data_IF_711978345884
#
_entry.id   IF_711978345884
#
_cell.length_a   1.000
_cell.length_b   1.000
_cell.length_c   1.000
_cell.angle_alpha   90.00
_cell.angle_beta   90.00
_cell.angle_gamma   90.00
#
_symmetry.space_group_name_H-M   'P 1'
#
loop_
_entity.id
_entity.type
_entity.pdbx_description
1 polymer ?
#
# COMPACT_ATOMS: atom_id res chain seq x y z
N UNK A 1 -14.11 0.48 -4.97
CA UNK A 1 -12.42 1.19 -5.30
C UNK A 1 -12.83 2.36 -4.72
N UNK A 2 -12.06 2.55 -3.40
CA UNK A 2 -11.97 3.99 -3.13
C UNK A 2 -10.54 4.68 -3.42
N UNK A 3 -10.30 5.27 -4.46
CA UNK A 3 -9.34 6.49 -5.16
C UNK A 3 -9.43 7.43 -4.08
N UNK A 4 -8.87 7.57 -2.71
CA UNK A 4 -8.52 8.32 -2.06
C UNK A 4 -9.45 10.03 -1.38
N UNK A 5 -10.65 9.50 -0.46
CA UNK A 5 -11.51 9.58 -0.05
C UNK A 5 -13.01 9.91 -1.44
N UNK A 6 -12.85 9.65 -2.08
CA UNK A 6 -13.89 10.27 -3.03
C UNK A 6 -14.89 8.40 -3.82
N UNK A 7 -15.71 7.61 -3.17
CA UNK A 7 -16.56 6.52 -3.95
C UNK A 7 -17.25 7.07 -5.23
N UNK A 8 -16.51 6.18 -5.97
CA UNK A 8 -17.29 6.93 -7.60
C UNK A 8 -17.80 5.73 -7.87
N UNK A 9 -19.23 5.87 -8.60
CA UNK A 9 -19.78 4.66 -9.17
C UNK A 9 -18.86 3.88 -10.47
N UNK A 10 -18.93 2.55 -10.72
CA UNK A 10 -18.36 2.16 -11.47
C UNK A 10 -18.91 2.91 -13.35
N UNK A 11 -17.57 3.15 -13.77
CA UNK A 11 -18.01 3.99 -14.99
C UNK A 11 -19.17 3.17 -15.76
N UNK A 12 -20.60 3.70 -16.41
CA UNK A 12 -21.12 2.86 -16.96
C UNK A 12 -20.96 1.93 -18.24
N UNK A 13 -20.18 2.86 -18.84
CA UNK A 13 -19.57 1.84 -20.14
C UNK A 13 -18.81 0.50 -19.65
N UNK A 14 -18.18 -0.09 -18.53
CA UNK A 14 -17.91 -1.34 -17.94
C UNK A 14 -18.97 -1.95 -17.66
N UNK A 15 -18.96 -2.98 -18.86
CA UNK A 15 -20.21 -4.19 -18.93
C UNK A 15 -20.00 -5.01 -18.20
N UNK A 16 -20.76 -5.82 -17.49
CA UNK A 16 -20.45 -6.88 -16.75
C UNK A 16 -20.86 -7.90 -18.04
N UNK A 17 -20.26 -8.96 -18.48
CA UNK A 17 -19.89 -9.75 -19.46
C UNK A 17 -20.55 -10.92 -19.38
N UNK A 18 -21.26 -11.81 -19.81
CA UNK A 18 -21.74 -13.11 -19.86
C UNK A 18 -21.40 -13.88 -20.94
N UNK A 19 -21.29 -14.94 -21.08
CA UNK A 19 -21.17 -15.95 -22.38
C UNK A 19 -22.57 -16.43 -22.78
N UNK A 20 -22.94 -16.74 -22.01
CA UNK A 20 -24.38 -17.57 -22.32
C UNK A 20 -25.13 -16.37 -22.72
N UNK A 21 -25.64 -15.12 -22.53
CA UNK A 21 -26.56 -13.75 -22.70
C UNK A 21 -26.01 -13.62 -24.20
N UNK A 22 -24.52 -13.89 -24.08
CA UNK A 22 -24.12 -13.11 -25.59
C UNK A 22 -24.39 -14.06 -26.44
N UNK A 23 -24.07 -15.31 -26.35
CA UNK A 23 -24.30 -17.03 -26.82
C UNK A 23 -25.48 -16.81 -27.21
N UNK A 24 -26.69 -16.60 -26.10
CA UNK A 24 -28.01 -17.31 -26.52
C UNK A 24 -28.63 -15.62 -27.80
N UNK A 25 -28.59 -14.90 -27.67
CA UNK A 25 -28.44 -13.49 -28.23
C UNK A 25 -28.22 -13.52 -29.82
N UNK A 26 -27.22 -14.20 -30.39
CA UNK A 26 -26.42 -14.78 -31.38
C UNK A 26 -27.39 -16.16 -32.32
N UNK A 27 -27.83 -16.78 -30.81
CA UNK A 27 -28.56 -17.82 -31.29
C UNK A 27 -30.19 -17.07 -32.24
N UNK A 28 -30.56 -16.48 -30.85
CA UNK A 28 -31.89 -15.71 -31.31
C UNK A 28 -31.83 -14.92 -32.94
N UNK A 29 -30.74 -13.85 -33.16
CA UNK A 29 -30.25 -13.22 -33.90
C UNK A 29 -30.44 -14.07 -35.54
N UNK A 30 -29.75 -15.40 -35.24
CA UNK A 30 -29.49 -16.34 -36.23
C UNK A 30 -30.85 -17.09 -36.79
N UNK A 31 -32.00 -17.28 -35.65
CA UNK A 31 -33.03 -17.52 -35.70
C UNK A 31 -33.84 -16.75 -36.54
N UNK A 32 -33.55 -15.39 -36.17
CA UNK A 32 -34.65 -14.58 -36.68
C UNK A 32 -34.27 -14.45 -38.06
N UNK A 33 -33.17 -14.31 -38.64
CA UNK A 33 -32.58 -14.58 -40.43
C UNK A 33 -32.64 -15.99 -40.99
N UNK A 34 -33.00 -16.42 -40.48
CA UNK A 34 -33.10 -18.29 -40.91
C UNK A 34 -34.47 -18.90 -40.17
N UNK A 35 -35.21 -18.25 -40.78
CA UNK A 35 -36.46 -18.84 -40.35
C UNK A 35 -36.59 -20.42 -40.09
N UNK A 36 -35.89 -21.03 -41.33
CA UNK A 36 -36.32 -22.52 -41.57
C UNK A 36 -35.45 -23.17 -40.75
N UNK A 37 -34.47 -22.86 -39.68
CA UNK A 37 -33.69 -23.46 -38.93
C UNK A 37 -34.16 -23.46 -37.29
N UNK A 38 -35.08 -24.03 -37.13
CA UNK A 38 -36.31 -24.27 -36.05
C UNK A 38 -35.35 -25.31 -34.98
N UNK A 39 -34.92 -26.29 -35.33
CA UNK A 39 -34.46 -27.30 -34.35
C UNK A 39 -32.87 -27.07 -34.51
N UNK A 40 -32.14 -26.20 -33.69
CA UNK A 40 -30.85 -26.21 -33.36
C UNK A 40 -30.04 -27.09 -32.17
N UNK A 41 -29.57 -28.58 -32.66
CA UNK A 41 -28.83 -29.46 -31.60
C UNK A 41 -27.99 -28.61 -31.43
N UNK A 42 -27.44 -29.19 -30.12
CA UNK A 42 -25.58 -28.73 -29.45
C UNK A 42 -25.02 -29.02 -30.51
N UNK A 43 -24.86 -30.04 -31.16
CA UNK A 43 -23.71 -31.04 -31.80
C UNK A 43 -24.18 -30.58 -33.65
N UNK A 44 -24.66 -29.48 -34.16
CA UNK A 44 -24.40 -28.41 -35.06
C UNK A 44 -23.43 -27.26 -35.27
N UNK A 45 -23.10 -28.26 -36.56
CA UNK A 45 -21.94 -27.00 -36.64
C UNK A 45 -22.44 -25.86 -37.01
N UNK A 46 -23.23 -25.35 -37.34
CA UNK A 46 -23.98 -23.86 -36.86
C UNK A 46 -23.79 -23.25 -35.42
N UNK A 47 -24.32 -23.53 -34.66
CA UNK A 47 -23.97 -23.80 -33.25
C UNK A 47 -22.91 -23.58 -32.64
N UNK A 48 -21.88 -24.37 -32.98
CA UNK A 48 -20.48 -24.35 -33.31
C UNK A 48 -19.81 -23.23 -33.66
N UNK A 49 -19.98 -22.98 -34.77
CA UNK A 49 -19.71 -21.30 -34.98
C UNK A 49 -20.38 -20.42 -34.19
N UNK A 50 -21.33 -20.59 -33.43
CA UNK A 50 -21.84 -18.79 -32.73
C UNK A 50 -21.29 -19.26 -31.55
N UNK A 51 -21.00 -20.64 -30.89
CA UNK A 51 -20.07 -20.71 -29.77
C UNK A 51 -18.58 -19.28 -30.00
N UNK A 52 -18.11 -19.81 -30.52
CA UNK A 52 -16.66 -19.41 -30.94
C UNK A 52 -16.49 -18.08 -31.63
N UNK A 53 -17.87 -17.10 -32.23
CA UNK A 53 -18.23 -16.17 -32.35
C UNK A 53 -18.73 -15.45 -30.77
N UNK A 54 -19.89 -16.20 -30.19
CA UNK A 54 -19.77 -15.58 -28.54
C UNK A 54 -18.68 -15.36 -27.84
N UNK A 55 -17.87 -16.28 -27.90
CA UNK A 55 -16.38 -16.29 -27.03
C UNK A 55 -15.46 -15.39 -28.23
N UNK A 56 -15.37 -14.88 -28.96
CA UNK A 56 -14.44 -13.88 -29.76
C UNK A 56 -15.21 -12.37 -29.43
N UNK A 57 -16.56 -12.37 -29.25
CA UNK A 57 -17.36 -11.33 -28.69
C UNK A 57 -16.92 -10.88 -26.77
N UNK A 58 -17.10 -12.17 -26.44
CA UNK A 58 -16.97 -11.78 -24.92
C UNK A 58 -15.32 -11.30 -24.70
N UNK A 59 -14.40 -11.82 -25.74
CA UNK A 59 -12.97 -11.56 -25.75
C UNK A 59 -12.91 -10.22 -26.08
N UNK A 60 -13.23 -9.00 -26.65
CA UNK A 60 -13.47 -8.59 -27.63
C UNK A 60 -14.27 -7.15 -26.58
N UNK A 61 -15.23 -7.54 -25.64
CA UNK A 61 -15.80 -6.69 -24.90
C UNK A 61 -14.89 -6.86 -23.71
N UNK A 62 -14.49 -7.97 -22.87
CA UNK A 62 -13.59 -7.51 -22.01
C UNK A 62 -12.15 -6.61 -22.38
N UNK A 63 -11.30 -6.77 -23.82
CA UNK A 63 -10.79 -6.16 -23.97
C UNK A 63 -11.26 -4.59 -23.51
N UNK A 64 -12.30 -4.17 -24.04
CA UNK A 64 -12.89 -2.68 -24.70
C UNK A 64 -13.14 -2.42 -22.46
N UNK A 65 -12.97 -2.86 -21.78
CA UNK A 65 -13.72 -2.46 -20.66
C UNK A 65 -11.86 -2.55 -20.19
N UNK A 66 -11.04 -3.78 -20.70
CA UNK A 66 -9.65 -3.23 -19.68
C UNK A 66 -8.88 -1.71 -20.55
N UNK A 67 -9.08 -1.84 -21.75
CA UNK A 67 -8.57 -0.49 -22.15
C UNK A 67 -9.48 1.11 -21.71
N UNK A 68 -10.69 0.99 -21.05
CA UNK A 68 -11.57 1.69 -20.20
C UNK A 68 -10.86 2.06 -19.01
N UNK A 69 -10.79 0.67 -18.57
CA UNK A 69 -9.68 0.84 -17.21
C UNK A 69 -8.56 1.48 -17.00
N UNK A 70 -7.78 1.15 -18.38
CA UNK A 70 -6.65 1.81 -18.17
C UNK A 70 -6.46 3.50 -18.23
N UNK A 71 -7.66 4.34 -18.63
CA UNK A 71 -7.78 5.59 -19.08
C UNK A 71 -7.95 6.51 -17.37
N UNK A 72 -8.70 5.41 -16.34
CA UNK A 72 -8.83 5.78 -14.98
C UNK A 72 -8.13 5.91 -14.50
N UNK A 73 -7.36 6.94 -13.87
CA UNK A 73 -6.23 6.96 -12.39
C UNK A 73 -6.60 6.35 -11.60
N UNK A 74 -7.62 5.96 -11.01
CA UNK A 74 -8.30 5.23 -9.86
C UNK A 74 -8.03 3.52 -9.91
N UNK A 75 -7.98 3.23 -10.77
CA UNK A 75 -7.78 1.71 -11.55
C UNK A 75 -6.73 1.08 -12.39
N UNK A 76 -5.79 2.33 -13.32
CA UNK A 76 -4.85 2.43 -13.54
C UNK A 76 -3.89 1.44 -13.04
N UNK A 77 -3.35 0.56 -13.36
CA UNK A 77 -1.94 -0.32 -12.73
C UNK A 77 -0.92 -0.06 -14.02
N UNK A 78 0.51 -0.72 -13.86
CA UNK A 78 1.75 -0.82 -14.13
C UNK A 78 1.84 0.28 -15.23
N UNK A 79 2.33 0.29 -16.31
CA UNK A 79 2.62 1.12 -17.64
C UNK A 79 1.41 2.19 -17.91
N UNK A 80 -0.12 1.52 -17.73
CA UNK A 80 -1.16 2.67 -18.16
C UNK A 80 -0.83 3.84 -17.14
N UNK A 81 -0.84 3.31 -15.51
CA UNK A 81 -0.49 4.37 -14.32
C UNK A 81 0.55 5.29 -14.76
N UNK A 82 1.87 5.19 -15.47
CA UNK A 82 3.06 5.70 -15.34
C UNK A 82 3.00 6.35 -16.55
N UNK A 83 1.89 6.10 -17.44
CA UNK A 83 1.53 7.05 -18.60
C UNK A 83 0.80 7.68 -18.39
N UNK A 84 -0.32 7.52 -17.17
CA UNK A 84 -1.26 8.68 -16.78
C UNK A 84 -0.50 9.86 -15.87
N UNK A 85 0.45 9.18 -15.03
CA UNK A 85 1.53 10.02 -14.00
C UNK A 85 1.75 10.77 -15.01
N UNK A 86 2.63 10.43 -15.88
CA UNK A 86 3.41 11.22 -16.63
C UNK A 86 2.73 12.58 -17.50
N UNK A 87 1.38 12.59 -17.84
CA UNK A 87 0.23 13.58 -18.54
C UNK A 87 0.30 14.92 -17.27
N UNK A 88 1.08 14.55 -15.57
CA UNK A 88 0.98 15.34 -14.66
C UNK A 88 2.39 15.75 -14.16
N UNK A 89 3.47 15.37 -14.84
CA UNK A 89 4.62 15.60 -14.96
C UNK A 89 5.36 15.08 -13.49
N UNK A 90 4.19 13.60 -13.02
CA UNK A 90 5.14 13.01 -12.20
C UNK A 90 5.49 10.91 -12.31
N UNK A 91 6.82 10.95 -12.44
CA UNK A 91 7.27 9.60 -12.55
C UNK A 91 7.53 9.02 -11.43
N UNK A 92 7.41 7.89 -11.79
CA UNK A 92 7.42 6.72 -10.58
C UNK A 92 8.95 6.31 -9.92
N UNK A 93 9.15 6.66 -8.68
CA UNK A 93 10.51 6.58 -8.35
C UNK A 93 10.52 5.21 -8.53
N UNK A 94 11.92 4.47 -7.97
CA UNK A 94 12.42 3.60 -7.99
C UNK A 94 11.69 2.28 -7.18
N UNK A 95 10.73 1.04 -7.19
CA UNK A 95 10.11 0.52 -6.34
C UNK A 95 8.79 1.26 -5.99
N UNK A 96 8.34 2.39 -6.47
CA UNK A 96 7.09 2.69 -6.00
C UNK A 96 6.42 1.75 -6.38
N UNK A 97 5.21 1.59 -5.44
CA UNK A 97 3.65 0.68 -5.63
C UNK A 97 2.97 1.39 -6.54
N UNK A 98 1.86 0.70 -7.14
CA UNK A 98 0.64 1.80 -7.85
C UNK A 98 -0.02 2.44 -7.03
N UNK A 99 -0.19 2.36 -5.71
CA UNK A 99 -0.79 2.88 -4.80
C UNK A 99 -0.29 4.09 -4.64
N UNK A 100 1.00 4.26 -4.24
CA UNK A 100 1.57 5.33 -3.70
C UNK A 100 2.20 6.36 -5.28
N UNK A 101 2.47 5.71 -6.04
CA UNK A 101 2.19 6.82 -7.29
C UNK A 101 1.10 7.22 -7.13
N UNK A 102 0.02 6.88 -7.42
CA UNK A 102 -1.50 7.14 -7.27
C UNK A 102 -2.05 8.38 -6.44
N UNK A 103 -1.74 7.99 -4.84
CA UNK A 103 -1.19 9.02 -4.42
C UNK A 103 -0.42 10.12 -4.31
N UNK A 104 0.26 10.22 -4.93
CA UNK A 104 1.50 11.50 -5.43
C UNK A 104 0.60 12.46 -6.35
N UNK A 105 0.23 11.35 -7.56
CA UNK A 105 -0.35 11.81 -8.88
C UNK A 105 -1.55 12.98 -8.06
N UNK A 106 -2.39 12.13 -7.45
CA UNK A 106 -3.57 13.27 -6.69
C UNK A 106 -3.18 14.65 -5.76
N UNK A 107 -1.92 14.24 -5.22
CA UNK A 107 -2.05 15.48 -4.71
C UNK A 107 -1.26 15.91 -5.25
N UNK A 108 0.09 15.93 -6.46
CA UNK A 108 0.30 17.09 -7.36
C UNK A 108 -0.83 17.81 -8.35
N UNK A 109 -2.49 17.23 -8.77
CA UNK A 109 -3.08 17.24 -9.20
C UNK A 109 -4.06 18.68 -8.01
N UNK A 110 -3.89 18.40 -6.87
CA UNK A 110 -4.33 19.08 -5.80
C UNK A 110 -3.61 20.20 -5.40
N UNK A 111 -2.77 20.09 -5.70
CA UNK A 111 -1.22 20.87 -5.54
C UNK A 111 -1.11 21.94 -6.41
N UNK A 112 -1.94 21.81 -7.28
CA UNK A 112 -1.77 22.41 -9.13
C UNK A 112 -2.15 23.38 -8.84
N UNK A 113 -3.46 23.59 -8.17
CA UNK A 113 -3.84 25.33 -7.43
C UNK A 113 -2.79 26.32 -7.20
N UNK A 114 -2.54 27.39 -7.12
CA UNK A 114 -1.85 28.76 -7.11
C UNK A 114 -2.42 28.65 -5.29
N UNK A 115 -1.07 28.82 -4.90
CA UNK A 115 -0.71 29.26 -3.14
C UNK A 115 -0.51 28.34 -1.79
N UNK A 116 0.47 27.65 -2.62
CA UNK A 116 1.31 26.68 -1.38
C UNK A 116 -0.34 25.93 -0.46
N UNK A 117 -1.15 25.32 -1.06
CA UNK A 117 -1.89 24.53 -0.08
C UNK A 117 -1.07 23.21 0.25
N UNK A 118 -2.35 22.60 1.49
CA UNK A 118 -1.82 21.81 2.09
C UNK A 118 -1.08 20.31 1.19
N UNK A 119 -1.55 20.18 0.06
CA UNK A 119 -1.34 19.05 -1.06
C UNK A 119 -0.25 19.08 -1.62
N UNK A 120 -0.03 20.74 -1.54
CA UNK A 120 1.78 21.37 -2.03
C UNK A 120 2.47 20.79 -1.87
N UNK A 121 2.41 20.98 -0.04
CA UNK A 121 3.75 20.78 0.55
C UNK A 121 3.67 19.37 1.13
N UNK A 122 2.69 18.47 1.57
CA UNK A 122 2.56 16.67 1.30
C UNK A 122 2.99 16.25 -0.24
N UNK A 123 3.17 16.74 -1.29
CA UNK A 123 3.71 16.25 -2.76
C UNK A 123 4.66 16.52 -2.77
N UNK A 124 5.16 17.43 -2.16
CA UNK A 124 6.54 18.00 -2.21
C UNK A 124 7.36 16.82 -1.16
N UNK A 125 6.91 16.67 -0.31
CA UNK A 125 7.36 15.76 1.15
C UNK A 125 7.39 14.48 0.92
N UNK A 126 6.36 14.09 -0.17
CA UNK A 126 6.58 12.82 -0.68
C UNK A 126 7.16 12.40 -1.64
N UNK A 127 7.74 13.62 -2.10
CA UNK A 127 8.72 13.16 -3.54
C UNK A 127 10.29 13.39 -3.28
N UNK A 128 10.09 13.86 -2.05
CA UNK A 128 11.85 14.80 -1.77
C UNK A 128 12.91 13.81 -1.60
N UNK A 129 12.00 12.43 -0.79
CA UNK A 129 13.12 11.44 -0.48
C UNK A 129 12.47 9.97 -0.23
N UNK A 130 12.64 8.72 -0.94
CA UNK A 130 11.83 7.27 -0.96
C UNK A 130 11.79 6.92 0.82
N UNK A 131 11.90 7.52 1.26
CA UNK A 131 12.10 7.42 2.99
C UNK A 131 11.30 7.61 3.67
N UNK A 132 10.27 8.65 2.98
CA UNK A 132 8.81 9.33 3.18
C UNK A 132 8.25 8.46 3.36
N UNK A 133 7.03 7.66 3.92
CA UNK A 133 5.66 6.68 3.73
C UNK A 133 4.79 7.33 3.77
N UNK A 134 4.52 8.64 4.07
CA UNK A 134 3.16 9.48 4.58
C UNK A 134 4.17 10.90 4.95
N UNK A 135 2.95 11.75 4.92
CA UNK A 135 3.34 13.29 5.41
C UNK A 135 2.43 13.68 5.71
N UNK A 136 1.91 14.22 6.55
CA UNK A 136 0.44 15.35 7.05
C UNK A 136 0.88 16.82 7.17
N UNK A 137 0.42 17.65 6.73
CA UNK A 137 0.14 18.81 6.47
C UNK A 137 -0.76 19.32 7.36
N UNK A 138 -0.30 20.67 8.67
CA UNK A 138 -1.16 21.59 9.53
C UNK A 138 -0.38 22.56 9.86
N UNK A 139 -1.70 23.40 9.66
CA UNK A 139 -1.25 25.06 10.37
C UNK A 139 -1.90 24.75 11.58
N UNK A 140 -0.52 24.78 12.74
CA UNK A 140 -1.31 24.91 14.31
C UNK A 140 -1.36 26.89 14.29
N UNK A 141 -0.68 27.58 13.51
CA UNK A 141 -0.99 28.82 13.79
C UNK A 141 -0.88 29.50 12.63
N UNK A 142 -1.31 30.73 12.49
CA UNK A 142 -1.53 31.40 11.12
C UNK A 142 -0.31 32.24 11.32
N UNK A 143 -0.05 31.74 9.47
CA UNK A 143 1.51 31.76 9.18
C UNK A 143 2.85 30.92 9.20
N UNK A 144 1.94 29.68 10.25
CA UNK A 144 2.47 28.71 10.29
C UNK A 144 2.39 27.88 9.50
N UNK A 145 3.12 26.79 9.12
CA UNK A 145 2.76 25.17 8.34
C UNK A 145 3.91 23.91 8.77
N UNK A 146 3.49 23.34 9.88
CA UNK A 146 3.90 21.84 9.91
C UNK A 146 3.68 20.82 9.11
N UNK A 147 5.19 19.85 9.13
CA UNK A 147 5.09 18.93 7.79
C UNK A 147 5.26 18.29 8.68
N UNK A 148 4.27 16.84 9.11
CA UNK A 148 5.00 15.68 9.87
C UNK A 148 5.08 14.86 8.97
N UNK A 149 6.10 13.96 9.23
CA UNK A 149 7.11 12.81 8.56
C UNK A 149 6.63 11.82 9.17
N UNK A 150 6.05 10.57 8.09
CA UNK A 150 6.61 8.90 8.67
C UNK A 150 6.82 8.44 7.62
N UNK A 151 7.93 7.71 8.64
CA UNK A 151 9.00 7.37 7.65
C UNK A 151 8.93 5.56 7.29
N UNK A 152 9.58 5.30 6.44
CA UNK A 152 9.75 3.91 5.84
C UNK A 152 11.22 3.19 6.90
N UNK A 153 12.07 3.56 7.49
CA UNK A 153 13.17 3.82 7.63
C UNK A 153 13.33 2.31 8.69
N UNK A 154 12.86 2.39 9.19
CA UNK A 154 12.74 1.55 10.63
C UNK A 154 12.53 -0.13 9.95
N UNK A 155 11.37 -0.24 8.58
CA UNK A 155 11.01 -1.29 8.11
C UNK A 155 12.38 -1.49 6.42
N UNK A 156 12.75 -0.81 6.47
CA UNK A 156 13.64 -0.76 5.71
C UNK A 156 14.99 -1.41 6.15
N UNK A 157 15.44 -0.82 7.37
CA UNK A 157 16.59 -1.15 8.38
C UNK A 157 16.67 -2.83 8.80
N UNK A 158 15.50 -3.34 8.68
CA UNK A 158 14.79 -4.23 9.36
C UNK A 158 14.66 -5.63 8.09
N UNK A 159 15.00 -5.79 7.19
CA UNK A 159 14.29 -6.44 5.70
C UNK A 159 15.70 -6.12 5.13
N UNK A 160 16.53 -5.20 5.32
CA UNK A 160 17.97 -4.99 4.28
C UNK A 160 18.72 -6.08 4.82
N UNK A 161 19.44 -7.31 4.00
CA UNK A 161 20.31 -7.94 4.15
C UNK A 161 21.79 -7.95 3.09
N UNK A 162 23.09 -8.20 3.75
CA UNK A 162 24.22 -8.52 2.58
C UNK A 162 24.56 -7.34 2.42
N UNK A 163 25.24 -7.24 1.16
CA UNK A 163 26.12 -5.51 1.16
C UNK A 163 24.83 -4.61 0.82
N UNK A 164 24.03 -4.53 0.76
CA UNK A 164 23.03 -3.49 0.84
C UNK A 164 22.79 -2.48 2.01
N UNK A 165 22.72 -3.76 3.50
CA UNK A 165 23.28 -3.33 4.83
C UNK A 165 24.60 -2.91 5.13
N UNK A 166 25.06 -3.14 4.47
CA UNK A 166 26.80 -2.14 4.63
C UNK A 166 26.49 -1.17 4.15
N UNK A 167 25.76 -0.83 2.92
CA UNK A 167 25.44 0.32 2.58
C UNK A 167 24.82 1.56 3.19
N UNK A 168 23.64 0.74 4.05
CA UNK A 168 22.84 1.67 4.53
C UNK A 168 23.39 1.60 5.77
N UNK A 169 24.10 1.30 6.83
CA UNK A 169 25.04 1.07 7.97
C UNK A 169 25.77 2.66 7.52
N UNK A 170 26.48 2.77 6.61
CA UNK A 170 26.89 3.78 5.71
C UNK A 170 26.11 5.45 6.23
N UNK A 171 24.89 4.84 5.73
CA UNK A 171 24.24 6.52 5.66
C UNK A 171 24.00 6.93 7.18
N UNK A 172 23.84 5.85 7.99
CA UNK A 172 23.64 6.06 9.41
C UNK A 172 24.91 6.06 10.40
N UNK A 173 26.06 6.01 9.31
CA UNK A 173 27.40 5.86 10.30
C UNK A 173 28.07 4.98 10.88
N UNK A 174 27.52 3.94 10.72
CA UNK A 174 27.81 2.57 11.00
C UNK A 174 28.04 1.29 10.78
N UNK A 175 29.53 1.09 11.07
CA UNK A 175 30.37 0.30 10.19
C UNK A 175 29.66 -1.31 11.22
N UNK A 176 30.60 -2.40 10.44
CA UNK A 176 29.98 -3.84 10.69
C UNK A 176 30.95 -3.98 11.56
N UNK A 177 31.11 -4.71 12.79
CA UNK A 177 32.26 -5.52 13.43
C UNK A 177 33.07 -6.63 12.79
N UNK A 178 34.13 -6.22 11.91
CA UNK A 178 34.55 -7.77 11.57
C UNK A 178 35.79 -8.17 12.77
N UNK A 179 36.63 -8.16 13.57
CA UNK A 179 37.08 -8.47 14.35
C UNK A 179 37.03 -7.94 16.36
N UNK A 180 37.44 -8.68 17.10
CA UNK A 180 37.78 -10.20 16.78
C UNK A 180 36.56 -11.36 16.37
N UNK A 181 35.61 -10.82 16.53
CA UNK A 181 33.98 -11.55 16.05
C UNK A 181 33.46 -11.02 15.11
N UNK A 182 33.28 -11.61 13.59
CA UNK A 182 32.34 -11.02 12.76
C UNK A 182 30.91 -11.29 13.25
N UNK A 183 30.70 -9.41 13.29
CA UNK A 183 29.22 -9.25 13.68
C UNK A 183 28.42 -10.03 12.39
N UNK A 184 26.62 -10.72 13.31
CA UNK A 184 25.94 -11.05 12.97
C UNK A 184 25.20 -9.79 11.95
N UNK A 185 24.04 -10.43 11.21
CA UNK A 185 22.97 -9.37 10.31
C UNK A 185 22.22 -8.66 11.43
N UNK A 186 21.98 -9.45 12.05
CA UNK A 186 20.48 -9.37 12.93
C UNK A 186 21.34 -8.04 14.23
N UNK A 187 22.47 -8.33 14.86
CA UNK A 187 23.00 -7.27 15.82
C UNK A 187 23.57 -5.99 15.15
N UNK A 188 23.64 -6.41 13.73
CA UNK A 188 24.57 -4.91 12.82
C UNK A 188 23.16 -3.94 12.62
N UNK A 189 21.82 -4.92 12.43
CA UNK A 189 20.55 -4.11 12.21
C UNK A 189 19.98 -3.20 13.78
N UNK A 190 20.39 -4.58 14.28
CA UNK A 190 20.16 -3.54 15.98
C UNK A 190 20.61 -1.98 15.99
N UNK A 191 22.19 -2.21 15.91
CA UNK A 191 22.52 -1.22 15.73
C UNK A 191 22.75 -0.02 14.99
N UNK A 192 22.39 -0.48 13.14
CA UNK A 192 21.86 0.88 12.92
C UNK A 192 20.67 1.26 13.04
N UNK A 193 19.62 0.51 13.55
CA UNK A 193 18.56 0.80 13.72
C UNK A 193 18.80 1.89 15.05
N UNK A 194 19.48 2.02 16.03
CA UNK A 194 19.92 2.40 17.20
C UNK A 194 20.38 3.94 17.09
N UNK A 195 21.11 3.71 16.68
CA UNK A 195 21.58 5.24 15.53
C UNK A 195 20.51 6.34 14.75
N UNK A 196 19.61 5.07 13.61
CA UNK A 196 18.91 6.06 12.65
C UNK A 196 17.61 6.47 13.93
N UNK A 197 17.47 5.38 14.83
CA UNK A 197 15.93 5.91 15.38
C UNK A 197 15.72 6.34 16.73
N UNK A 198 17.12 5.60 17.23
CA UNK A 198 17.03 5.83 19.29
C UNK A 198 16.44 4.92 19.19
N UNK A 199 15.71 5.17 20.36
CA UNK A 199 14.59 3.80 21.28
C UNK A 199 12.95 4.70 20.34
N UNK A 200 13.03 5.25 19.50
CA UNK A 200 11.88 5.37 18.75
C UNK A 200 11.34 3.99 18.47
N UNK A 201 10.14 4.15 17.92
CA UNK A 201 9.50 3.16 16.88
C UNK A 201 9.78 3.15 15.86
N UNK A 202 9.43 1.85 14.79
CA UNK A 202 9.47 2.01 13.51
C UNK A 202 8.28 3.01 12.95
N UNK A 203 8.60 4.42 12.47
CA UNK A 203 7.95 5.02 11.44
C UNK A 203 8.60 6.47 11.85
N UNK A 204 9.25 6.57 12.68
CA UNK A 204 10.26 7.66 13.23
C UNK A 204 10.71 8.13 11.81
N UNK A 205 10.70 9.14 11.80
CA UNK A 205 11.75 9.93 10.95
C UNK A 205 13.25 10.37 11.31
N UNK A 206 14.54 9.72 11.00
CA UNK A 206 15.61 9.65 11.29
C UNK A 206 15.66 11.56 11.28
N UNK A 207 16.87 12.30 12.13
CA UNK A 207 17.25 13.84 11.80
C UNK A 207 17.72 14.21 10.45
N UNK A 208 18.42 12.83 9.74
CA UNK A 208 18.70 12.87 8.62
C UNK A 208 18.05 13.29 7.72
N UNK A 209 17.05 11.87 7.79
CA UNK A 209 15.70 12.39 6.94
C UNK A 209 15.04 13.46 7.05
N UNK A 210 14.69 13.92 8.08
CA UNK A 210 13.59 15.56 8.43
C UNK A 210 14.47 16.41 7.23
N UNK A 211 16.25 16.60 7.50
CA UNK A 211 16.64 17.57 7.12
C UNK A 211 16.64 17.15 5.59
N UNK A 212 16.31 16.11 5.41
CA UNK A 212 16.66 16.17 3.82
C UNK A 212 15.23 16.63 3.18
N UNK A 213 14.14 16.24 4.01
CA UNK A 213 12.29 17.11 3.50
C UNK A 213 12.64 18.12 3.84
N UNK A 214 13.35 18.71 4.90
CA UNK A 214 13.28 20.30 5.00
C UNK A 214 14.35 21.26 4.07
N UNK A 215 15.46 20.61 3.75
CA UNK A 215 15.98 21.08 2.41
C UNK A 215 15.08 21.56 1.33
N UNK A 216 14.46 20.69 0.73
CA UNK A 216 13.43 20.47 -0.34
C UNK A 216 12.39 21.46 -0.26
N UNK A 217 11.70 21.51 1.22
CA UNK A 217 10.37 22.12 1.26
C UNK A 217 10.84 23.90 1.58
N UNK A 218 12.28 24.13 1.91
CA UNK A 218 12.48 25.33 1.99
C UNK A 218 12.99 26.19 0.89
N UNK A 219 12.93 25.37 -0.13
CA UNK A 219 13.32 25.92 -1.22
C UNK A 219 12.48 27.29 -1.90
N UNK A 220 12.99 28.21 -2.46
CA UNK A 220 11.99 29.44 -3.36
C UNK A 220 10.97 29.02 -4.20
N UNK A 221 11.35 28.00 -4.90
CA UNK A 221 10.14 27.20 -6.24
C UNK A 221 9.41 26.52 -5.18
N UNK A 222 9.33 26.09 -4.04
CA UNK A 222 8.65 24.97 -3.15
C UNK A 222 7.55 25.84 -2.27
N UNK A 223 8.55 26.83 -1.58
CA UNK A 223 8.41 27.54 -0.25
C UNK A 223 7.41 28.46 -0.65
N UNK A 224 6.10 28.76 0.03
CA UNK A 224 5.24 29.93 -0.33
C UNK A 224 6.19 31.08 0.91
N UNK A 225 6.68 32.44 0.54
CA UNK A 225 7.21 33.45 0.98
C UNK A 225 6.96 33.59 2.38
N UNK A 226 5.28 33.72 2.73
CA UNK A 226 4.62 33.92 3.69
C UNK A 226 4.58 33.33 4.78
N UNK A 227 4.90 31.79 4.52
CA UNK A 227 4.69 30.79 5.29
C UNK A 227 6.32 30.30 5.85
N UNK A 228 6.11 30.61 7.32
CA UNK A 228 6.72 29.81 8.54
C UNK A 228 6.64 28.11 8.84
N UNK A 229 7.69 27.71 7.47
CA UNK A 229 7.70 25.98 7.27
C UNK A 229 8.58 25.41 8.57
N UNK A 230 8.01 24.47 9.23
CA UNK A 230 8.52 23.45 9.98
C UNK A 230 8.80 22.18 9.71
N UNK A 231 9.27 21.09 9.64
CA UNK A 231 9.26 20.02 9.47
C UNK A 231 9.42 18.81 10.23
N UNK A 232 8.91 18.21 10.95
CA UNK A 232 8.85 17.09 12.13
C UNK A 232 8.50 15.31 12.10
N UNK A 233 8.99 15.25 13.04
CA UNK A 233 8.90 13.49 12.81
C UNK A 233 7.36 13.46 13.74
N UNK A 234 6.41 12.44 12.87
CA UNK A 234 5.45 11.78 13.42
C UNK A 234 5.56 11.53 14.78
N UNK A 235 4.46 11.77 15.57
CA UNK A 235 4.64 11.22 16.74
C UNK A 235 3.70 9.38 16.60
N UNK A 236 4.70 8.99 17.04
CA UNK A 236 4.76 7.44 16.60
C UNK A 236 4.18 6.81 18.11
N UNK A 237 3.01 5.96 18.13
CA UNK A 237 2.69 5.20 19.44
C UNK A 237 2.79 3.65 18.89
N UNK A 238 3.88 3.22 19.62
CA UNK A 238 3.92 1.91 19.60
C UNK A 238 3.41 0.84 20.62
N UNK A 239 3.16 -0.01 19.85
CA UNK A 239 2.00 -1.23 20.41
C UNK A 239 2.27 -2.32 20.73
N UNK A 240 2.20 -2.86 21.67
CA UNK A 240 3.15 -4.41 21.10
C UNK A 240 1.66 -5.80 20.84
N UNK A 241 1.74 -6.73 20.03
CA UNK A 241 1.18 -7.73 19.72
C UNK A 241 1.68 -8.63 20.31
N UNK A 242 0.33 -9.22 21.11
CA UNK A 242 0.41 -10.57 21.47
C UNK A 242 -1.00 -11.55 21.19
N UNK A 243 -1.05 -13.01 21.09
CA UNK A 243 -1.59 -13.42 20.32
C UNK A 243 -1.77 -14.89 20.41
N UNK A 244 -2.14 -16.01 20.97
CA UNK A 244 -2.79 -16.77 20.87
C UNK A 244 -3.22 -17.68 20.28
N UNK A 245 -2.71 -18.70 19.63
CA UNK A 245 -3.31 -19.32 18.00
C UNK A 245 -3.51 -20.77 18.37
N UNK A 246 -4.58 -21.22 17.93
CA UNK A 246 -5.56 -22.09 17.78
C UNK A 246 -5.29 -23.06 16.69
N UNK A 247 -4.65 -24.08 15.80
CA UNK A 247 -4.69 -24.40 15.11
C UNK A 247 -6.30 -25.51 14.68
N UNK A 248 -5.94 -25.82 13.63
CA UNK A 248 -7.16 -27.03 13.37
C UNK A 248 -6.14 -29.08 13.75
N UNK A 249 -6.35 -29.63 14.45
CA UNK A 249 -5.83 -31.06 14.75
C UNK A 249 -4.55 -31.22 13.76
N UNK A 250 -4.80 -30.98 12.11
CA UNK A 250 -4.35 -31.40 11.45
C UNK A 250 -3.41 -30.64 10.37
N UNK A 251 -3.21 -29.58 11.04
CA UNK A 251 -2.88 -28.17 10.53
C UNK A 251 -1.43 -27.92 11.35
N UNK A 252 -0.50 -28.15 10.16
CA UNK A 252 1.21 -28.27 10.71
C UNK A 252 1.47 -26.78 11.42
N UNK A 253 2.18 -26.94 12.82
CA UNK A 253 2.70 -25.49 13.11
C UNK A 253 3.22 -24.71 12.44
N UNK A 254 3.91 -24.89 11.43
CA UNK A 254 5.15 -24.36 10.86
C UNK A 254 4.26 -23.24 9.08
N UNK A 255 2.75 -23.31 9.46
CA UNK A 255 1.96 -22.07 8.94
C UNK A 255 2.14 -20.57 9.71
N UNK A 256 2.30 -20.96 10.99
CA UNK A 256 2.94 -19.44 11.97
C UNK A 256 4.31 -19.12 11.54
N UNK A 257 4.84 -20.05 10.68
CA UNK A 257 6.65 -19.53 10.44
C UNK A 257 6.52 -18.11 9.41
N UNK A 258 7.01 -16.89 9.66
CA UNK A 258 7.03 -15.68 8.80
C UNK A 258 5.87 -14.95 9.02
N UNK A 259 4.81 -15.53 9.66
CA UNK A 259 3.97 -14.76 10.28
C UNK A 259 3.82 -13.07 10.40
N UNK A 260 4.85 -13.06 11.64
CA UNK A 260 5.03 -11.78 11.78
C UNK A 260 5.69 -10.40 10.70
N UNK A 261 6.51 -11.09 9.98
CA UNK A 261 6.86 -10.38 8.98
C UNK A 261 5.48 -10.41 7.93
N UNK A 262 5.11 -11.45 7.81
CA UNK A 262 3.63 -10.79 6.85
C UNK A 262 2.85 -9.61 7.53
N UNK A 263 2.52 -9.55 8.98
CA UNK A 263 1.68 -8.75 9.52
C UNK A 263 2.48 -7.60 9.56
N UNK A 264 3.43 -7.06 9.55
CA UNK A 264 4.42 -6.45 9.52
C UNK A 264 4.57 -5.60 8.14
N UNK A 265 4.64 -6.49 7.40
CA UNK A 265 4.25 -6.08 5.70
C UNK A 265 3.18 -5.55 5.59
N UNK A 266 2.10 -6.19 5.39
CA UNK A 266 0.60 -5.86 5.40
C UNK A 266 0.17 -4.27 6.75
N UNK A 267 0.88 -4.05 7.69
CA UNK A 267 0.85 -3.07 8.10
C UNK A 267 1.48 -1.57 7.55
N UNK A 268 2.65 -1.93 6.96
CA UNK A 268 3.44 -0.57 6.59
C UNK A 268 2.83 -0.42 5.42
N UNK A 269 1.91 -1.40 4.59
CA UNK A 269 1.16 -0.83 3.22
C UNK A 269 -0.13 -0.23 3.45
N UNK A 270 -1.05 -0.75 4.52
CA UNK A 270 -2.54 -0.57 4.64
C UNK A 270 -2.33 0.84 5.81
N UNK A 271 -1.29 0.92 6.81
CA UNK A 271 -1.10 2.04 7.55
C UNK A 271 -0.44 3.01 7.04
N UNK A 272 -1.05 4.13 8.05
CA UNK A 272 -0.38 6.12 7.67
C UNK A 272 -0.31 6.51 8.99
N UNK A 273 -0.46 7.72 8.74
CA UNK A 273 -0.76 9.04 9.45
C UNK A 273 -2.43 9.08 9.44
N UNK A 274 -2.70 9.02 10.96
CA UNK A 274 -4.34 9.02 11.27
C UNK A 274 -5.25 7.91 11.12
N UNK A 275 -3.87 6.54 11.18
CA UNK A 275 -4.95 5.32 10.92
C UNK A 275 -4.89 4.71 11.65
N UNK A 276 -6.32 3.95 12.73
CA UNK A 276 -6.82 3.54 13.56
C UNK A 276 -5.89 2.10 13.80
N UNK A 277 -5.49 1.41 14.63
CA UNK A 277 -5.19 0.07 14.55
C UNK A 277 -6.54 -0.83 15.64
N UNK A 278 -6.78 -1.70 14.66
CA UNK A 278 -8.47 -1.95 15.14
C UNK A 278 -7.87 -3.37 15.63
N UNK A 279 -8.50 -3.79 16.95
CA UNK A 279 -8.14 -5.40 17.34
C UNK A 279 -8.60 -6.14 16.05
N UNK A 280 -9.65 -6.13 15.38
CA UNK A 280 -10.56 -6.82 14.38
C UNK A 280 -9.35 -6.70 13.10
N UNK A 281 -8.98 -5.56 12.86
CA UNK A 281 -7.69 -5.75 11.38
C UNK A 281 -6.54 -7.30 12.13
N UNK A 282 -6.05 -7.10 12.83
CA UNK A 282 -4.72 -8.13 14.04
C UNK A 282 -5.87 -9.44 13.94
N UNK A 283 -6.90 -9.65 14.56
CA UNK A 283 -6.99 -10.68 14.19
C UNK A 283 -7.61 -11.29 13.08
N UNK A 284 -7.78 -10.45 12.03
CA UNK A 284 -8.03 -10.80 10.27
C UNK A 284 -6.69 -11.33 9.56
N UNK A 285 -5.64 -10.40 9.94
CA UNK A 285 -3.93 -11.12 9.99
C UNK A 285 -3.90 -12.39 10.44
N UNK A 286 -3.90 -12.61 11.68
CA UNK A 286 -3.92 -13.44 12.63
C UNK A 286 -4.54 -15.12 12.06
N UNK A 287 -5.59 -15.22 11.48
CA UNK A 287 -6.63 -16.14 11.01
C UNK A 287 -6.01 -16.55 9.65
N UNK A 288 -5.15 -17.25 9.65
CA UNK A 288 -4.59 -18.16 8.45
C UNK A 288 -5.95 -19.12 8.13
N UNK A 289 -5.60 -19.59 7.21
CA UNK A 289 -6.35 -21.06 6.39
C UNK A 289 -5.09 -22.01 7.67
N UNK A 290 -5.77 -22.97 8.54
CA UNK A 290 -5.70 -23.65 8.98
C UNK A 290 -5.90 -23.63 10.66
N UNK A 291 -6.18 -21.73 10.80
CA UNK A 291 -5.92 -21.47 12.28
C UNK A 291 -8.04 -21.50 12.66
N UNK A 292 -7.95 -22.16 13.96
CA UNK A 292 -9.56 -22.44 13.94
C UNK A 292 -9.81 -20.87 15.43
N UNK A 293 -8.57 -20.77 16.10
CA UNK A 293 -9.11 -19.54 16.43
C UNK A 293 -7.97 -18.74 17.19
N UNK A 294 -8.04 -17.14 17.28
CA UNK A 294 -7.16 -15.98 17.65
C UNK A 294 -7.51 -15.45 18.52
N UNK A 295 -6.97 -15.58 19.91
CA UNK A 295 -7.18 -15.12 20.81
C UNK A 295 -6.11 -13.51 21.48
N UNK A 296 -6.55 -12.46 20.80
CA UNK A 296 -5.50 -11.04 20.96
C UNK A 296 -5.19 -10.80 22.30
N UNK A 297 -4.34 -10.72 23.07
CA UNK A 297 -4.23 -10.42 24.10
C UNK A 297 -3.96 -9.26 24.49
N UNK A 298 -2.94 -8.46 23.43
CA UNK A 298 -2.62 -7.20 23.69
C UNK A 298 -2.38 -6.76 21.74
N UNK A 299 -3.24 -5.70 21.40
CA UNK A 299 -3.51 -4.59 22.17
C UNK A 299 -4.83 -4.82 22.94
N UNK A 300 -5.35 -4.40 24.23
CA UNK A 300 -6.64 -4.87 24.88
C UNK A 300 -7.92 -4.24 24.11
N UNK A 301 -7.48 -2.79 23.29
CA UNK A 301 -8.42 -2.41 23.00
C UNK A 301 -8.29 -1.83 21.50
N UNK A 302 -9.07 -1.09 20.63
CA UNK A 302 -8.57 -0.94 19.39
C UNK A 302 -7.86 0.72 20.23
N UNK A 303 -6.86 0.79 18.69
CA UNK A 303 -5.86 2.12 19.12
C UNK A 303 -6.74 3.46 18.39
N UNK A 304 -7.14 4.37 18.63
CA UNK A 304 -7.48 5.57 18.07
C UNK A 304 -6.07 6.30 17.76
N UNK A 305 -6.14 6.55 16.70
CA UNK A 305 -4.77 7.56 16.23
C UNK A 305 -5.58 8.78 15.74
N UNK A 306 -4.57 9.87 16.63
CA UNK A 306 -4.90 11.16 15.82
C UNK A 306 -3.76 11.55 14.68
N UNK A 307 -4.39 12.32 13.70
CA UNK A 307 -3.87 12.59 11.95
C UNK A 307 -2.80 12.84 12.26
N UNK A 308 -1.92 13.65 13.25
CA UNK A 308 -0.63 13.94 13.51
C UNK A 308 0.38 12.77 13.89
N UNK A 309 -0.47 11.38 14.43
CA UNK A 309 0.45 10.59 14.72
C UNK A 309 0.00 8.96 13.41
N UNK A 310 0.89 7.87 14.00
CA UNK A 310 1.12 6.92 13.59
C UNK A 310 0.98 5.77 14.43
N UNK A 311 0.82 4.43 14.33
CA UNK A 311 0.51 3.21 15.30
C UNK A 311 2.12 2.94 14.51
N UNK A 312 2.39 1.75 15.55
CA UNK A 312 3.62 1.01 14.98
C UNK A 312 3.59 -0.44 15.50
N UNK A 313 3.89 -1.34 15.04
CA UNK A 313 4.08 -2.64 15.63
C UNK A 313 5.22 -2.73 16.33
N UNK A 314 5.06 -2.80 17.98
CA UNK A 314 5.83 -3.30 18.93
C UNK A 314 6.59 -4.30 18.92
N UNK A 315 6.57 -5.12 19.66
CA UNK A 315 7.34 -6.76 19.65
C UNK A 315 6.23 -7.28 19.43
N UNK A 316 6.31 -8.52 18.39
CA UNK A 316 5.27 -9.52 18.06
C UNK A 316 5.42 -10.71 18.60
N UNK A 317 3.81 -11.22 19.46
CA UNK A 317 4.42 -12.23 19.97
C UNK A 317 3.17 -13.46 19.48
N UNK A 318 3.61 -14.45 18.95
CA UNK A 318 2.49 -15.15 18.57
C UNK A 318 2.46 -16.60 19.08
N UNK A 319 2.00 -16.93 20.04
CA UNK A 319 2.00 -18.45 20.79
C UNK A 319 0.89 -19.54 20.28
N UNK A 320 1.43 -20.72 19.98
CA UNK A 320 0.57 -22.10 19.76
C UNK A 320 -0.09 -22.39 20.67
N UNK A 321 -1.29 -21.94 20.99
CA UNK A 321 -1.35 -22.42 22.60
C UNK A 321 -1.97 -24.08 22.69
N UNK A 322 -2.50 -24.65 21.48
CA UNK A 322 -2.93 -26.14 21.24
C UNK A 322 -3.48 -25.80 20.02
N UNK A 323 -4.19 -27.25 20.00
CA UNK A 323 -4.72 -27.48 18.77
C UNK A 323 -6.57 -27.67 19.22
N UNK A 324 -7.85 -27.67 18.49
CA UNK A 324 -8.79 -27.64 18.67
C UNK A 324 -9.86 -27.86 17.59
N UNK A 325 -10.86 -28.07 17.40
CA UNK A 325 -11.83 -28.40 16.68
C UNK A 325 -13.01 -27.55 16.24
#
# INVERSE_FOLDING_TARGET
MTVTGVDLPDPQIIETLSFDQIFATLVADFKSKNTGYDALLYSDPGIKLLEVAAYREVLLRQRINDAFKATLLGVATGADLDNLADFYNVARATGETDTDLRTRVVEKIKGSSTGGGGSWYRYQALTSDDRVQDSLVTSPSSGQVQVAILSNEGTTIRTTTGDALDTLGAVYSVTRITSPNIETDDDYRIRIRSAALGTAGDGTASTNLITAVDNILQRDDVRVITDVLTVVSANIIETPVEANVYLYPDTPSSILTGLEDAIRADFTSEGGLGWNLSRSWLIKKLHLNGVQRVELTSPATDLDIDDSSAAALGNITITLAGYDR
#
